data_IF_219810606531
#
_entry.id   IF_219810606531
#
_cell.length_a   1.000
_cell.length_b   1.000
_cell.length_c   1.000
_cell.angle_alpha   90.00
_cell.angle_beta   90.00
_cell.angle_gamma   90.00
#
_symmetry.space_group_name_H-M   'P 1'
#
loop_
_entity.id
_entity.type
_entity.pdbx_description
1 polymer ?
#
# COMPACT_ATOMS: atom_id res chain seq x y z
N UNK A 1 4.78 19.32 -5.20
CA UNK A 1 4.10 19.02 -4.23
C UNK A 1 4.35 17.49 -4.00
N UNK A 2 4.67 16.98 -2.83
CA UNK A 2 5.11 15.32 -2.59
C UNK A 2 3.50 14.63 -3.11
N UNK A 3 3.76 13.60 -3.52
CA UNK A 3 2.56 12.43 -3.91
C UNK A 3 2.49 11.51 -2.75
N UNK A 4 1.74 11.11 -2.43
CA UNK A 4 1.55 10.29 -1.26
C UNK A 4 1.10 8.66 -2.08
N UNK A 5 1.11 7.61 -1.30
CA UNK A 5 0.59 6.16 -1.79
C UNK A 5 -0.34 5.79 -0.92
N UNK A 6 -1.42 4.80 -1.40
CA UNK A 6 -1.73 3.95 -0.60
C UNK A 6 -1.21 2.69 -0.94
N UNK A 7 -1.41 1.11 0.04
CA UNK A 7 -0.57 0.47 0.22
C UNK A 7 -1.96 -0.90 0.50
N UNK A 8 -2.49 -1.38 -0.12
CA UNK A 8 -3.64 -2.80 0.55
C UNK A 8 -2.92 -3.49 0.63
N UNK A 9 -3.18 -3.91 1.78
CA UNK A 9 -2.61 -5.51 2.94
C UNK A 9 -4.18 -6.31 2.66
N UNK A 10 -3.85 -7.57 3.04
CA UNK A 10 -4.73 -8.43 3.01
C UNK A 10 -5.11 -8.68 4.90
N UNK A 11 -6.45 -8.83 4.98
CA UNK A 11 -6.28 -8.64 6.57
C UNK A 11 -5.74 -9.95 7.29
N UNK A 12 -5.25 -8.93 8.45
CA UNK A 12 -4.87 -10.01 9.33
C UNK A 12 -3.95 -9.72 11.05
N UNK A 13 -4.91 -10.95 11.57
CA UNK A 13 -5.21 -11.06 12.56
C UNK A 13 -3.90 -10.36 13.55
N UNK A 14 -2.76 -10.52 12.98
CA UNK A 14 -1.55 -10.44 14.13
C UNK A 14 -0.80 -8.98 14.08
N UNK A 15 -1.22 -7.92 13.40
CA UNK A 15 -1.11 -6.93 13.07
C UNK A 15 0.44 -6.56 11.82
N UNK A 16 0.10 -7.47 11.01
CA UNK A 16 1.21 -7.60 9.91
C UNK A 16 2.55 -7.34 10.19
N UNK A 17 2.64 -8.38 11.07
CA UNK A 17 4.21 -8.13 12.21
C UNK A 17 5.20 -9.24 11.50
N UNK A 18 4.81 -9.83 10.44
CA UNK A 18 5.89 -10.64 10.20
C UNK A 18 5.64 -12.28 11.17
N UNK A 19 4.69 -12.18 11.39
CA UNK A 19 4.30 -13.85 12.18
C UNK A 19 3.29 -14.41 11.49
N UNK A 20 2.64 -15.78 11.52
CA UNK A 20 1.85 -16.36 11.11
C UNK A 20 0.62 -15.72 12.29
N UNK A 21 -0.63 -16.06 11.92
CA UNK A 21 -2.14 -15.20 13.03
C UNK A 21 -1.82 -16.54 13.92
N UNK A 22 -2.57 -16.03 15.25
CA UNK A 22 -1.91 -16.64 16.27
C UNK A 22 -3.23 -18.11 16.43
N UNK A 23 -4.29 -17.78 15.14
CA UNK A 23 -5.34 -18.72 15.35
C UNK A 23 -5.85 -18.32 13.46
N UNK A 24 -5.12 -19.00 12.92
CA UNK A 24 -5.19 -18.78 11.29
C UNK A 24 -6.38 -19.63 10.33
N UNK A 25 -7.46 -20.44 11.11
CA UNK A 25 -8.39 -20.64 11.15
C UNK A 25 -9.89 -19.87 11.09
N UNK A 26 -9.49 -18.97 12.34
CA UNK A 26 -10.40 -18.11 12.40
C UNK A 26 -10.63 -16.52 11.36
N UNK A 27 -9.14 -16.32 11.23
CA UNK A 27 -8.74 -15.34 9.92
C UNK A 27 -9.69 -15.89 8.81
N UNK A 28 -10.94 -15.38 8.75
CA UNK A 28 -11.56 -16.10 7.31
C UNK A 28 -11.34 -14.91 6.50
N UNK A 29 -11.21 -13.50 6.71
CA UNK A 29 -11.04 -12.53 6.50
C UNK A 29 -9.93 -11.75 4.61
N UNK A 30 -8.67 -13.08 4.91
CA UNK A 30 -7.68 -12.96 4.61
C UNK A 30 -7.83 -14.03 2.92
N UNK A 31 -8.75 -14.98 3.44
CA UNK A 31 -8.95 -16.08 2.39
C UNK A 31 -10.21 -15.35 1.19
N UNK A 32 -10.78 -14.03 2.05
CA UNK A 32 -12.09 -13.39 0.77
C UNK A 32 -11.78 -13.11 -0.14
N UNK A 33 -13.28 -13.17 -0.95
CA UNK A 33 -13.28 -12.85 -2.27
C UNK A 33 -12.36 -11.21 -2.30
N UNK A 34 -12.47 -9.98 -1.96
CA UNK A 34 -12.18 -8.92 -1.48
C UNK A 34 -10.52 -9.10 -0.95
N UNK A 35 -9.55 -10.15 -0.73
CA UNK A 35 -8.68 -10.08 -0.09
C UNK A 35 -7.39 -9.17 -1.37
N UNK A 36 -6.08 -9.44 -0.81
CA UNK A 36 -4.51 -9.02 -1.17
C UNK A 36 -3.81 -9.95 -1.02
N UNK A 37 -3.19 -10.36 -2.62
CA UNK A 37 -3.69 -9.68 -4.05
C UNK A 37 -4.77 -10.89 -4.87
N UNK A 38 -5.94 -10.20 -4.10
CA UNK A 38 -7.38 -11.10 -4.79
C UNK A 38 -7.34 -12.52 -3.70
N UNK A 39 -7.80 -13.24 -4.52
CA UNK A 39 -7.93 -15.10 -4.27
C UNK A 39 -6.53 -15.58 -4.10
N UNK A 40 -5.22 -15.08 -3.96
CA UNK A 40 -4.40 -15.99 -3.92
C UNK A 40 -3.74 -16.83 -2.65
N UNK A 41 -4.60 -16.02 -1.44
CA UNK A 41 -4.34 -16.51 -0.38
C UNK A 41 -5.04 -17.84 0.11
N UNK A 42 -6.59 -17.60 -0.45
CA UNK A 42 -7.91 -18.86 -0.51
C UNK A 42 -7.28 -20.30 -1.35
N UNK A 43 -6.18 -19.81 -2.47
CA UNK A 43 -6.03 -20.41 -3.42
C UNK A 43 -5.00 -21.42 -2.74
N UNK A 44 -3.63 -21.15 -2.00
CA UNK A 44 -2.02 -21.07 -2.36
C UNK A 44 -1.87 -21.52 -0.60
N UNK A 45 -2.76 -20.97 0.75
CA UNK A 45 -2.54 -21.39 2.03
C UNK A 45 -2.53 -22.79 2.06
N UNK A 46 -1.53 -22.86 2.73
CA UNK A 46 -1.40 -24.23 3.54
C UNK A 46 -1.95 -24.06 4.94
N UNK A 47 -3.21 -24.44 5.52
CA UNK A 47 -3.71 -24.26 6.99
C UNK A 47 -3.27 -25.09 7.64
N UNK A 48 -3.17 -26.30 7.71
CA UNK A 48 -2.57 -27.62 8.61
C UNK A 48 -1.04 -26.83 8.55
N UNK A 49 -0.18 -26.33 8.10
CA UNK A 49 1.18 -26.06 8.15
C UNK A 49 1.14 -24.76 9.11
N UNK A 50 -0.03 -23.46 8.61
CA UNK A 50 0.39 -22.09 9.12
C UNK A 50 -0.49 -22.72 10.55
N UNK A 51 -1.19 -23.66 11.03
CA UNK A 51 -2.06 -24.20 12.29
C UNK A 51 -0.60 -24.53 13.02
N UNK A 52 0.00 -25.28 12.67
CA UNK A 52 1.28 -25.82 13.42
C UNK A 52 2.56 -25.23 13.71
N UNK A 53 2.47 -23.73 13.28
CA UNK A 53 3.18 -22.93 13.22
C UNK A 53 2.62 -21.61 14.13
N UNK A 54 1.20 -21.15 14.40
CA UNK A 54 0.18 -20.21 14.64
C UNK A 54 1.73 -19.54 15.66
N UNK A 55 1.18 -17.77 15.10
CA UNK A 55 2.07 -17.08 15.90
C UNK A 55 3.72 -17.65 15.58
N UNK A 56 4.11 -17.71 14.88
CA UNK A 56 5.43 -18.11 14.96
C UNK A 56 5.93 -16.81 13.65
N UNK A 57 7.29 -16.68 13.84
CA UNK A 57 7.94 -15.70 13.38
C UNK A 57 8.40 -16.32 11.76
N UNK A 58 8.13 -15.68 10.64
CA UNK A 58 8.10 -16.24 9.72
C UNK A 58 9.36 -15.82 8.97
N UNK A 59 10.73 -14.96 9.53
CA UNK A 59 11.80 -15.24 9.36
C UNK A 59 12.69 -16.95 9.85
N UNK A 60 11.83 -17.33 10.68
CA UNK A 60 12.32 -19.15 10.75
C UNK A 60 11.41 -19.79 9.89
N UNK A 61 10.83 -19.72 9.66
CA UNK A 61 10.06 -21.02 8.92
C UNK A 61 10.34 -20.98 7.65
N UNK A 62 10.47 -22.42 7.27
CA UNK A 62 10.39 -22.99 5.96
C UNK A 62 9.58 -23.17 4.97
N UNK A 63 8.26 -22.78 4.90
CA UNK A 63 7.33 -22.74 3.70
C UNK A 63 6.87 -21.31 3.75
N UNK A 64 6.39 -20.54 3.22
CA UNK A 64 6.75 -19.03 2.64
C UNK A 64 4.72 -19.03 3.02
N UNK A 65 4.22 -18.45 3.89
CA UNK A 65 2.69 -17.99 4.19
C UNK A 65 2.52 -17.45 2.79
N UNK A 66 1.31 -18.00 2.49
CA UNK A 66 0.62 -17.41 1.35
C UNK A 66 0.20 -15.99 1.51
N UNK A 67 0.03 -15.23 2.47
CA UNK A 67 0.36 -13.33 2.83
C UNK A 67 1.02 -13.07 2.88
N UNK A 68 2.59 -13.81 2.13
CA UNK A 68 3.79 -13.17 2.79
C UNK A 68 4.11 -11.74 1.77
N UNK A 69 3.46 -11.87 0.56
CA UNK A 69 3.27 -10.26 0.19
C UNK A 69 2.76 -9.28 0.61
N UNK A 70 1.90 -9.43 2.03
CA UNK A 70 1.76 -7.94 3.17
C UNK A 70 2.12 -8.52 4.77
N UNK A 71 2.57 -9.74 4.93
CA UNK A 71 2.28 -10.06 6.37
C UNK A 71 3.86 -8.87 6.82
N UNK A 72 4.69 -8.49 6.57
CA UNK A 72 5.78 -7.93 6.99
C UNK A 72 5.31 -6.52 7.39
N UNK A 73 4.58 -5.60 6.68
CA UNK A 73 4.08 -4.21 6.48
C UNK A 73 4.93 -3.69 7.97
N UNK A 74 4.22 -4.35 8.80
CA UNK A 74 4.33 -3.68 10.18
C UNK A 74 5.97 -4.82 10.90
N UNK A 75 6.77 -5.77 10.30
CA UNK A 75 7.62 -6.48 10.59
C UNK A 75 8.68 -5.99 11.06
N UNK A 76 9.69 -6.80 12.20
CA UNK A 76 10.91 -6.06 12.32
C UNK A 76 12.10 -6.83 12.10
N UNK A 77 11.90 -7.98 11.18
CA UNK A 77 12.39 -8.97 10.59
C UNK A 77 12.82 -9.20 9.03
N UNK A 78 13.85 -9.27 8.71
CA UNK A 78 13.84 -9.94 7.35
C UNK A 78 12.84 -11.08 6.70
N UNK A 79 11.86 -11.28 6.30
CA UNK A 79 11.23 -12.32 5.98
C UNK A 79 11.72 -12.30 4.17
N UNK A 80 11.20 -13.88 3.56
CA UNK A 80 10.76 -14.11 2.02
C UNK A 80 8.94 -13.93 1.96
N UNK A 81 9.14 -13.54 0.74
CA UNK A 81 7.90 -13.45 0.28
C UNK A 81 7.80 -14.45 -1.48
N UNK A 82 7.05 -15.03 -1.64
CA UNK A 82 6.92 -16.03 -3.02
C UNK A 82 5.51 -15.33 -3.77
N UNK A 83 6.02 -15.01 -5.43
CA UNK A 83 5.26 -14.82 -6.49
C UNK A 83 5.40 -15.49 -7.36
N UNK A 84 4.14 -16.61 -7.64
CA UNK A 84 3.85 -17.41 -9.27
C UNK A 84 3.38 -16.88 -10.03
N UNK A 85 4.09 -17.28 -11.28
CA UNK A 85 3.03 -16.77 -12.48
C UNK A 85 2.10 -17.26 -12.66
N UNK A 86 0.93 -17.10 -13.51
CA UNK A 86 -0.24 -17.19 -13.80
C UNK A 86 0.05 -18.82 -14.34
N UNK A 87 -0.91 -19.26 -14.59
CA UNK A 87 -1.34 -20.42 -14.95
C UNK A 87 -0.79 -20.53 -16.47
N UNK A 88 -1.08 -20.00 -17.31
CA UNK A 88 -0.95 -20.35 -18.57
C UNK A 88 0.49 -19.78 -18.96
N UNK A 89 1.30 -19.55 -18.04
CA UNK A 89 3.16 -19.18 -18.53
C UNK A 89 3.77 -20.87 -18.08
N UNK A 90 2.70 -21.47 -16.87
CA UNK A 90 3.32 -22.60 -16.35
C UNK A 90 3.07 -24.09 -16.86
N UNK A 91 2.57 -24.02 -18.34
CA UNK A 91 2.19 -25.37 -18.84
C UNK A 91 3.24 -25.46 -20.17
N UNK A 92 4.39 -26.85 -20.03
CA UNK A 92 5.01 -27.33 -20.71
C UNK A 92 6.39 -27.30 -20.87
N UNK A 93 7.33 -27.78 -21.65
CA UNK A 93 8.82 -28.00 -21.17
C UNK A 93 9.60 -27.08 -20.75
N UNK A 94 9.02 -25.68 -21.19
CA UNK A 94 9.78 -24.54 -20.27
C UNK A 94 9.13 -23.57 -19.69
N UNK A 95 8.33 -23.97 -18.78
CA UNK A 95 7.26 -23.65 -17.39
C UNK A 95 8.33 -22.53 -16.92
N UNK A 96 7.58 -21.30 -16.87
CA UNK A 96 7.95 -20.10 -15.97
C UNK A 96 7.95 -20.92 -14.60
N UNK A 97 8.50 -20.56 -13.65
CA UNK A 97 8.45 -20.79 -12.09
C UNK A 97 8.50 -19.32 -11.95
N UNK A 98 8.19 -19.61 -10.26
CA UNK A 98 7.80 -18.74 -9.34
C UNK A 98 9.01 -17.91 -8.95
N UNK A 99 9.07 -16.56 -8.29
CA UNK A 99 10.73 -16.29 -7.80
C UNK A 99 10.01 -15.54 -6.33
N UNK A 100 11.16 -16.01 -5.54
CA UNK A 100 11.18 -14.97 -4.28
C UNK A 100 11.96 -13.94 -3.87
N UNK A 101 11.03 -13.06 -3.09
CA UNK A 101 11.09 -11.71 -3.02
C UNK A 101 12.27 -11.36 -1.33
N UNK A 102 12.78 -11.14 -1.28
CA UNK A 102 13.67 -10.49 -0.01
C UNK A 102 12.76 -9.30 0.52
N UNK A 103 11.65 -9.31 1.65
CA UNK A 103 11.18 -8.51 2.42
C UNK A 103 11.87 -8.00 3.44
N UNK A 104 12.88 -6.88 3.32
CA UNK A 104 13.24 -6.04 4.72
C UNK A 104 12.29 -6.01 5.80
N UNK A 105 12.44 -5.37 6.98
CA UNK A 105 11.72 -5.24 8.10
C UNK A 105 11.02 -4.04 7.41
N UNK A 106 9.48 -3.87 7.68
CA UNK A 106 8.55 -2.83 7.66
C UNK A 106 8.48 -2.75 5.66
N UNK A 107 8.13 -3.93 4.87
CA UNK A 107 8.04 -4.00 3.34
C UNK A 107 7.03 -4.78 3.43
N UNK A 108 5.91 -4.31 2.57
CA UNK A 108 4.82 -5.12 2.17
C UNK A 108 4.87 -4.76 0.06
N UNK A 109 4.59 -6.00 -0.31
CA UNK A 109 4.24 -5.66 -1.75
C UNK A 109 2.99 -4.84 -2.15
N UNK A 110 3.65 -4.15 -3.28
CA UNK A 110 1.86 -3.67 -4.14
C UNK A 110 2.04 -3.55 -5.52
N UNK A 111 1.10 -3.08 -6.59
CA UNK A 111 0.69 -2.93 -7.75
C UNK A 111 -0.04 -1.93 -8.16
N UNK A 112 0.22 -1.18 -8.93
CA UNK A 112 -0.72 -0.20 -10.13
C UNK A 112 -1.71 -0.26 -10.84
N UNK A 113 -2.66 -1.44 -10.58
CA UNK A 113 -3.35 -1.97 -11.40
C UNK A 113 -4.05 -0.78 -12.67
N UNK A 114 -4.26 0.05 -12.01
CA UNK A 114 -5.04 1.28 -12.97
C UNK A 114 -4.25 1.88 -13.90
N UNK A 115 -2.91 2.14 -13.42
CA UNK A 115 -1.65 2.81 -14.44
C UNK A 115 -1.78 1.79 -14.99
N UNK A 116 -1.53 0.34 -14.84
CA UNK A 116 -1.33 -0.89 -16.11
C UNK A 116 -2.41 -1.01 -16.68
N UNK A 117 -3.47 -0.64 -16.67
CA UNK A 117 -4.88 -1.50 -17.67
C UNK A 117 -5.65 -0.25 -17.62
N UNK A 118 -5.14 1.07 -18.21
CA UNK A 118 -6.16 2.06 -18.97
C UNK A 118 -6.23 1.83 -20.03
N UNK A 119 -7.35 2.20 -21.15
CA UNK A 119 -7.65 2.21 -22.28
C UNK A 119 -6.28 1.97 -23.43
N UNK A 120 -5.52 2.80 -23.35
CA UNK A 120 -4.27 3.08 -24.63
C UNK A 120 -3.36 1.54 -24.09
N UNK A 121 -3.76 0.88 -23.32
CA UNK A 121 -2.70 -0.40 -23.37
C UNK A 121 -3.71 -1.50 -23.63
N UNK A 122 -4.86 -1.20 -24.21
CA UNK A 122 -5.55 -2.24 -25.25
C UNK A 122 -4.69 -2.38 -26.85
N UNK A 123 -4.75 -3.39 -26.77
CA UNK A 123 -3.64 -3.72 -28.24
C UNK A 123 -4.87 -3.81 -29.76
N UNK A 124 -5.39 -2.53 -29.52
CA UNK A 124 -6.42 -2.30 -30.41
C UNK A 124 -5.57 -2.20 -32.20
N UNK A 125 -5.64 -3.31 -32.46
CA UNK A 125 -5.29 -3.60 -34.16
C UNK A 125 -4.22 -4.86 -34.39
N UNK A 126 -4.31 -5.50 -34.96
CA UNK A 126 -3.13 -6.44 -35.21
C UNK A 126 -2.29 -7.51 -34.71
N UNK A 127 -2.67 -8.08 -33.26
CA UNK A 127 -1.95 -8.97 -32.69
C UNK A 127 -3.15 -9.61 -31.84
N UNK A 128 -2.82 -10.97 -31.67
CA UNK A 128 -3.89 -12.54 -31.15
C UNK A 128 -3.60 -11.75 -29.13
N UNK A 129 -3.03 -10.44 -28.76
CA UNK A 129 -3.18 -9.83 -27.52
C UNK A 129 -3.89 -8.97 -26.80
N UNK A 130 -4.52 -9.29 -25.65
CA UNK A 130 -5.52 -8.23 -24.92
C UNK A 130 -4.55 -7.04 -24.78
N UNK A 131 -3.76 -6.86 -24.39
CA UNK A 131 -2.59 -5.79 -23.86
C UNK A 131 -0.77 -5.50 -24.10
N UNK A 132 -0.63 -4.65 -24.14
CA UNK A 132 0.93 -4.33 -24.58
C UNK A 132 1.98 -4.21 -23.49
N UNK A 133 2.13 -5.07 -23.22
CA UNK A 133 2.87 -5.29 -21.71
C UNK A 133 4.13 -5.24 -21.67
N UNK A 134 4.45 -3.85 -22.86
CA UNK A 134 6.01 -3.03 -22.41
C UNK A 134 5.51 -2.28 -22.47
N UNK A 135 4.55 -1.40 -22.49
CA UNK A 135 4.09 -0.21 -22.42
C UNK A 135 3.19 -0.42 -20.78
N UNK A 136 2.58 -1.60 -20.66
CA UNK A 136 2.11 -1.38 -18.94
C UNK A 136 3.03 -1.70 -18.04
N UNK A 137 4.52 -1.77 -18.18
CA UNK A 137 5.83 -1.98 -17.51
C UNK A 137 6.30 -0.53 -17.62
N UNK A 138 6.31 0.28 -18.48
CA UNK A 138 6.71 1.61 -18.35
C UNK A 138 5.75 2.57 -17.44
N UNK A 139 4.39 2.08 -17.60
CA UNK A 139 3.31 3.14 -16.67
C UNK A 139 3.69 2.56 -15.27
N UNK A 140 4.13 1.27 -15.19
CA UNK A 140 4.33 1.02 -13.69
C UNK A 140 5.71 1.23 -13.31
N UNK A 141 6.85 1.62 -13.73
CA UNK A 141 7.72 2.17 -13.49
C UNK A 141 7.70 4.00 -13.49
N UNK A 142 7.18 4.75 -14.61
CA UNK A 142 6.20 6.04 -14.39
C UNK A 142 5.63 6.31 -12.90
N UNK A 143 4.32 5.83 -12.39
CA UNK A 143 3.76 5.40 -11.61
C UNK A 143 4.82 5.33 -10.24
N UNK A 144 5.49 4.03 -10.12
CA UNK A 144 6.67 4.36 -8.72
C UNK A 144 7.44 5.67 -8.77
N UNK A 145 8.15 6.12 -9.69
CA UNK A 145 9.13 7.43 -9.85
C UNK A 145 8.82 8.58 -9.45
N UNK A 146 7.01 8.50 -9.10
CA UNK A 146 6.54 9.88 -8.48
C UNK A 146 6.47 9.72 -7.13
N UNK A 147 6.79 9.29 -6.40
CA UNK A 147 7.09 8.97 -4.90
C UNK A 147 8.57 9.19 -4.44
N UNK A 148 8.36 9.95 -3.76
CA UNK A 148 9.72 10.35 -3.14
C UNK A 148 10.21 9.92 -1.99
N UNK A 149 11.24 8.75 -2.23
CA UNK A 149 11.80 7.71 -0.84
C UNK A 149 12.06 9.53 0.61
N UNK A 150 12.00 9.07 1.68
CA UNK A 150 12.28 10.03 3.06
C UNK A 150 11.25 11.40 2.74
N UNK A 151 10.17 11.19 1.93
CA UNK A 151 9.02 12.71 2.20
C UNK A 151 7.68 12.22 1.65
N UNK A 152 8.06 11.36 0.87
CA UNK A 152 6.02 10.45 0.30
C UNK A 152 5.80 9.63 1.47
N UNK A 153 4.50 9.78 1.93
CA UNK A 153 3.50 8.84 2.91
C UNK A 153 3.01 7.52 2.54
N UNK A 154 3.00 6.48 3.14
CA UNK A 154 2.40 5.62 2.97
C UNK A 154 1.32 5.15 3.40
N UNK A 155 -0.19 5.25 3.00
CA UNK A 155 -1.37 5.13 3.62
C UNK A 155 -2.09 3.38 3.46
N UNK A 156 -1.53 2.60 4.29
CA UNK A 156 -1.87 1.03 4.77
C UNK A 156 -3.69 0.81 4.86
N UNK A 157 -4.39 0.57 3.62
CA UNK A 157 -5.45 -0.05 4.05
C UNK A 157 -6.04 -1.82 3.55
N UNK A 158 -7.13 -1.89 4.26
CA UNK A 158 -7.68 -3.27 3.90
C UNK A 158 -8.98 -2.74 2.69
N UNK A 159 -8.83 -3.86 1.89
CA UNK A 159 -10.25 -3.98 0.83
C UNK A 159 -11.45 -4.42 1.79
N UNK A 160 -12.41 -5.00 1.29
CA UNK A 160 -13.51 -4.79 1.68
C UNK A 160 -13.94 -6.60 2.55
N UNK A 161 -12.71 -7.51 2.29
CA UNK A 161 -12.39 -8.73 3.27
C UNK A 161 -11.69 -8.07 4.09
N UNK A 162 -12.73 -7.25 5.10
CA UNK A 162 -11.84 -6.71 6.58
C UNK A 162 -13.11 -7.86 7.73
N UNK A 163 -12.94 -7.11 8.67
CA UNK A 163 -13.73 -7.24 9.86
C UNK A 163 -14.92 -6.45 9.87
N UNK A 164 -14.72 -4.91 9.68
CA UNK A 164 -15.96 -3.89 9.35
C UNK A 164 -16.40 -4.11 8.38
N UNK A 165 -16.59 -4.52 7.14
CA UNK A 165 -17.63 -4.61 6.25
C UNK A 165 -18.45 -5.62 6.39
N UNK A 166 -20.00 -5.38 6.10
CA UNK A 166 -20.74 -6.30 6.41
C UNK A 166 -21.21 -6.11 4.81
N UNK A 167 -22.47 -7.49 4.58
CA UNK A 167 -22.74 -7.82 3.54
C UNK A 167 -23.20 -6.47 2.68
N UNK A 168 -24.20 -5.65 3.22
CA UNK A 168 -24.70 -4.30 2.89
C UNK A 168 -23.87 -3.24 3.11
N UNK A 169 -22.51 -3.33 3.26
CA UNK A 169 -21.97 -1.97 3.31
C UNK A 169 -20.50 -2.66 3.36
N UNK A 170 -19.99 -2.34 2.20
CA UNK A 170 -18.74 -2.22 2.08
C UNK A 170 -17.85 -1.06 2.20
N UNK A 171 -16.74 -1.36 3.08
CA UNK A 171 -16.50 -0.31 3.66
C UNK A 171 -14.84 -0.46 3.33
N UNK A 172 -13.98 0.38 2.98
CA UNK A 172 -12.46 0.27 3.11
C UNK A 172 -11.78 0.75 4.43
N UNK A 173 -10.89 0.09 5.26
CA UNK A 173 -10.51 0.31 6.44
C UNK A 173 -9.23 0.72 6.67
N UNK A 174 -8.74 1.90 6.79
CA UNK A 174 -7.50 2.44 7.34
C UNK A 174 -6.98 1.60 8.45
N UNK A 175 -5.47 1.38 7.92
CA UNK A 175 -4.44 0.11 9.06
C UNK A 175 -3.91 1.35 9.35
N UNK A 176 -3.02 2.23 9.06
CA UNK A 176 -1.74 2.62 9.44
C UNK A 176 -1.66 4.08 8.32
N UNK A 177 -0.06 4.81 8.75
CA UNK A 177 0.36 5.34 7.86
C UNK A 177 2.15 5.39 8.23
N UNK A 178 2.97 5.23 7.37
CA UNK A 178 4.75 5.25 7.50
C UNK A 178 5.35 6.15 6.27
N UNK A 179 6.00 6.67 6.40
CA UNK A 179 7.10 7.49 5.73
C UNK A 179 7.54 6.39 4.72
N UNK A 180 8.08 6.55 3.79
CA UNK A 180 8.76 5.96 2.61
C UNK A 180 9.73 5.87 2.85
N UNK A 181 10.38 4.46 2.85
CA UNK A 181 11.87 4.62 3.06
C UNK A 181 12.72 4.39 1.55
N UNK A 182 12.10 3.45 1.12
CA UNK A 182 12.47 2.69 -0.37
C UNK A 182 11.63 1.94 -1.21
N UNK A 183 11.81 2.29 -1.99
CA UNK A 183 10.89 1.46 -3.54
C UNK A 183 12.27 0.45 -3.87
N UNK A 184 11.21 -0.91 -4.23
CA UNK A 184 12.32 -2.14 -4.36
C UNK A 184 12.27 -2.16 -6.03
N UNK A 185 13.15 -2.60 -6.42
CA UNK A 185 13.54 -3.32 -7.80
C UNK A 185 12.68 -3.97 -8.05
N UNK A 186 12.35 -4.01 -9.59
CA UNK A 186 11.55 -5.27 -10.29
C UNK A 186 11.97 -6.40 -10.73
N UNK A 187 11.23 -7.34 -9.87
CA UNK A 187 11.34 -9.12 -10.10
C UNK A 187 11.51 -9.43 -10.99
N UNK A 188 11.83 -10.51 -11.79
CA UNK A 188 11.30 -11.47 -12.73
C UNK A 188 10.85 -13.57 -12.66
N UNK A 189 10.24 -13.42 -13.20
CA UNK A 189 9.61 -14.88 -13.14
C UNK A 189 11.22 -15.80 -13.69
N UNK A 190 11.32 -17.20 -12.92
CA UNK A 190 12.40 -18.00 -13.50
C UNK A 190 11.66 -18.43 -14.56
N UNK A 191 12.96 -19.02 -15.24
CA UNK A 191 12.85 -19.86 -16.33
C UNK A 191 11.69 -19.46 -17.38
N UNK A 192 11.36 -18.68 -17.46
CA UNK A 192 10.63 -18.15 -18.54
C UNK A 192 11.41 -18.30 -19.74
N UNK A 193 10.04 -18.38 -20.58
CA UNK A 193 10.33 -18.56 -22.22
C UNK A 193 10.89 -17.41 -23.12
N UNK A 194 11.16 -17.78 -24.28
CA UNK A 194 11.85 -16.22 -24.88
C UNK A 194 10.31 -15.58 -25.55
N UNK A 195 9.39 -16.44 -25.81
CA UNK A 195 8.30 -15.87 -26.36
C UNK A 195 7.47 -15.07 -25.22
N UNK A 196 7.83 -15.44 -23.71
CA UNK A 196 7.27 -14.26 -22.78
C UNK A 196 8.08 -13.26 -22.40
N UNK A 197 9.00 -13.62 -22.69
CA UNK A 197 10.52 -12.86 -22.14
C UNK A 197 10.48 -11.33 -23.52
N UNK A 198 10.00 -11.66 -25.14
CA UNK A 198 9.52 -10.69 -25.81
C UNK A 198 8.47 -9.97 -25.86
N UNK A 199 7.40 -10.70 -25.16
CA UNK A 199 5.75 -10.72 -25.14
C UNK A 199 4.92 -9.91 -23.84
N UNK A 200 5.63 -9.95 -22.96
CA UNK A 200 5.51 -9.50 -21.69
C UNK A 200 6.22 -9.21 -20.89
N UNK A 201 7.01 -8.31 -21.18
CA UNK A 201 7.91 -7.41 -20.63
C UNK A 201 9.22 -8.13 -19.53
N UNK A 202 9.68 -9.31 -20.13
CA UNK A 202 10.70 -9.82 -19.59
C UNK A 202 10.22 -10.86 -18.26
N UNK A 203 9.08 -11.13 -18.37
CA UNK A 203 8.05 -11.73 -17.78
C UNK A 203 8.18 -11.35 -15.94
N UNK A 204 7.93 -9.74 -16.41
CA UNK A 204 8.70 -9.04 -14.63
C UNK A 204 7.13 -9.98 -13.94
N UNK A 205 7.08 -9.66 -12.43
CA UNK A 205 6.55 -10.04 -11.42
C UNK A 205 5.76 -8.29 -11.05
N UNK A 206 4.82 -8.12 -11.53
CA UNK A 206 4.07 -7.11 -11.04
C UNK A 206 3.88 -6.86 -9.73
N UNK A 207 4.35 -7.28 -8.62
CA UNK A 207 4.54 -6.81 -7.27
C UNK A 207 5.69 -6.31 -6.53
N UNK A 208 5.22 -5.30 -6.38
CA UNK A 208 6.75 -4.05 -6.05
C UNK A 208 7.08 -4.38 -4.74
N UNK A 209 7.89 -4.93 -3.87
CA UNK A 209 8.12 -4.31 -2.51
C UNK A 209 8.86 -2.58 -2.14
N UNK A 210 7.50 -2.20 -1.15
CA UNK A 210 7.67 -0.67 -0.78
C UNK A 210 8.28 -1.11 0.88
N UNK A 211 9.28 -0.84 1.35
CA UNK A 211 9.70 -0.52 2.77
C UNK A 211 9.59 1.08 3.00
N UNK A 212 9.14 0.93 4.40
CA UNK A 212 8.82 1.90 5.42
C UNK A 212 9.95 1.78 5.95
N UNK A 213 9.92 3.45 6.87
CA UNK A 213 10.49 4.08 8.42
C UNK A 213 9.69 3.20 9.49
N UNK A 214 8.56 2.41 9.29
CA UNK A 214 8.20 1.80 10.43
C UNK A 214 9.29 1.23 11.39
N UNK A 215 9.35 0.60 12.43
CA UNK A 215 8.69 1.99 13.56
C UNK A 215 8.78 2.98 13.90
N UNK A 216 9.95 3.73 13.08
CA UNK A 216 10.88 5.62 13.61
C UNK A 216 9.86 6.19 13.08
N UNK A 217 9.37 5.55 12.08
CA UNK A 217 8.45 7.04 11.67
C UNK A 217 7.30 6.38 10.94
N UNK A 218 5.82 5.80 11.57
CA UNK A 218 5.26 5.44 11.20
C UNK A 218 4.09 4.94 12.42
N UNK A 219 2.46 4.66 11.91
CA UNK A 219 2.00 4.83 13.18
C UNK A 219 0.81 3.70 12.46
N UNK A 220 0.24 2.64 13.59
CA UNK A 220 -0.91 1.79 12.94
C UNK A 220 -1.73 1.46 14.36
N UNK A 221 -2.77 1.23 14.00
CA UNK A 221 -4.12 0.53 14.58
C UNK A 221 -3.60 -0.48 15.15
N UNK A 222 -4.11 -0.90 16.39
CA UNK A 222 -3.53 -2.19 16.94
C UNK A 222 -4.70 -2.74 16.96
N UNK A 223 -5.69 -3.11 16.04
CA UNK A 223 -7.47 -3.98 16.03
C UNK A 223 -7.16 -5.53 16.74
N UNK A 224 -5.85 -5.99 16.70
CA UNK A 224 -5.66 -7.22 17.09
C UNK A 224 -6.09 -7.19 18.46
N UNK A 225 -6.07 -6.00 19.57
CA UNK A 225 -6.23 -6.01 20.81
C UNK A 225 -7.61 -5.97 21.13
N UNK A 226 -8.11 -5.06 20.37
CA UNK A 226 -9.64 -4.60 20.40
C UNK A 226 -10.45 -5.63 19.58
N UNK A 227 -10.52 -6.55 19.11
CA UNK A 227 -11.12 -7.11 18.39
C UNK A 227 -12.17 -8.16 18.93
N UNK A 228 -12.41 -8.06 20.04
CA UNK A 228 -13.50 -8.46 21.38
C UNK A 228 -14.17 -7.26 22.13
N UNK A 229 -13.94 -5.83 21.83
CA UNK A 229 -14.05 -4.51 22.09
C UNK A 229 -14.97 -3.83 21.61
N UNK A 230 -16.04 -3.71 20.89
CA UNK A 230 -16.82 -3.01 20.07
C UNK A 230 -16.60 -1.46 20.22
N UNK A 231 -16.73 -1.50 21.96
CA UNK A 231 -16.95 0.30 22.16
C UNK A 231 -16.03 0.96 21.84
N UNK A 232 -14.49 0.03 22.17
CA UNK A 232 -13.06 0.46 21.87
C UNK A 232 -13.28 1.14 19.98
N UNK A 233 -13.58 -0.23 19.24
CA UNK A 233 -13.25 -0.41 17.56
C UNK A 233 -14.27 0.69 17.13
N UNK A 234 -15.42 0.40 17.93
CA UNK A 234 -16.34 2.07 17.06
C UNK A 234 -15.29 3.01 16.83
N UNK A 235 -14.71 3.18 18.11
CA UNK A 235 -13.95 5.10 18.33
C UNK A 235 -12.59 4.87 17.47
N UNK A 236 -12.16 3.39 17.18
CA UNK A 236 -10.57 3.51 16.55
C UNK A 236 -10.63 2.81 15.31
N UNK A 237 -11.63 2.69 14.42
CA UNK A 237 -11.78 2.58 13.35
C UNK A 237 -12.09 3.46 12.42
N UNK A 238 -11.12 3.44 11.30
CA UNK A 238 -11.16 4.45 10.43
C UNK A 238 -11.59 4.12 8.93
N UNK A 239 -13.08 4.79 8.09
CA UNK A 239 -13.53 4.23 7.08
C UNK A 239 -12.99 5.00 6.45
N UNK A 240 -12.32 5.52 5.02
CA UNK A 240 -11.69 6.86 4.09
C UNK A 240 -13.01 7.78 3.96
N UNK A 241 -13.37 9.24 4.48
CA UNK A 241 -14.37 9.51 3.37
C UNK A 241 -14.22 9.53 2.09
N UNK A 242 -13.19 10.34 1.67
CA UNK A 242 -12.54 10.00 0.26
C UNK A 242 -11.79 8.54 -0.42
N UNK A 243 -12.44 7.63 -0.40
CA UNK A 243 -12.72 6.45 -1.27
C UNK A 243 -11.67 6.44 -2.80
N UNK A 244 -11.61 6.96 -3.25
CA UNK A 244 -10.77 6.95 -4.13
C UNK A 244 -9.06 6.73 -4.39
N UNK A 245 -8.44 7.22 -3.00
CA UNK A 245 -7.19 6.80 -3.43
C UNK A 245 -7.25 5.33 -2.96
N UNK A 246 -7.83 5.18 -1.98
CA UNK A 246 -8.00 3.59 -1.42
C UNK A 246 -8.75 2.07 -2.35
N UNK A 247 -8.35 2.14 -3.24
CA UNK A 247 -8.80 0.92 -4.59
C UNK A 247 -7.67 0.41 -4.89
N UNK A 248 -7.92 -1.15 -5.56
CA UNK A 248 -7.43 -1.97 -5.88
C UNK A 248 -6.17 -2.10 -4.98
N UNK A 249 -4.51 -2.22 -5.51
CA UNK A 249 -3.55 -2.65 -4.62
C UNK A 249 -2.80 -1.21 -4.24
N UNK A 250 -2.46 -0.18 -4.85
CA UNK A 250 -1.70 1.08 -5.08
C UNK A 250 -2.46 2.31 -5.74
N UNK A 251 -2.66 3.65 -5.26
CA UNK A 251 -3.07 4.66 -6.01
C UNK A 251 -2.56 5.71 -4.92
N UNK A 252 -2.16 6.99 -6.14
CA UNK A 252 -2.27 8.56 -5.38
C UNK A 252 -3.06 8.67 -4.11
N UNK A 253 -2.50 9.36 -3.38
CA UNK A 253 -3.13 9.78 -2.41
C UNK A 253 -2.32 11.64 -2.02
N UNK A 254 -3.74 12.03 -2.03
CA UNK A 254 -3.08 13.65 -2.02
C UNK A 254 -2.77 14.36 -0.83
N UNK A 255 -2.08 15.45 -0.83
CA UNK A 255 -2.00 16.28 0.72
C UNK A 255 -3.40 16.79 1.35
N UNK A 256 -4.35 16.56 0.53
CA UNK A 256 -5.34 17.27 1.08
C UNK A 256 -5.79 15.76 1.69
N UNK A 257 -6.08 14.89 1.63
CA UNK A 257 -6.62 13.60 1.52
C UNK A 257 -5.41 13.07 2.60
N UNK A 258 -4.35 13.27 2.94
CA UNK A 258 -3.79 12.77 3.87
C UNK A 258 -3.43 13.76 5.30
N UNK A 259 -3.72 15.07 4.81
CA UNK A 259 -4.34 15.76 6.15
C UNK A 259 -5.71 15.57 7.33
N UNK A 260 -6.56 14.99 5.83
CA UNK A 260 -8.05 14.48 6.78
C UNK A 260 -7.89 13.02 7.68
N UNK A 261 -6.60 12.43 6.93
CA UNK A 261 -6.58 10.93 7.47
C UNK A 261 -5.67 11.09 8.55
N UNK A 262 -4.40 12.10 8.51
CA UNK A 262 -3.37 12.23 9.47
C UNK A 262 -4.46 12.67 10.73
N UNK A 263 -5.28 13.45 10.71
CA UNK A 263 -6.22 14.12 11.71
C UNK A 263 -6.98 13.04 11.93
N UNK A 264 -7.58 12.16 11.99
CA UNK A 264 -8.03 10.56 12.21
C UNK A 264 -7.44 10.09 12.93
N UNK A 265 -6.43 9.89 12.45
CA UNK A 265 -5.50 9.18 12.98
C UNK A 265 -4.62 9.48 14.87
N UNK A 266 -4.96 11.19 14.69
CA UNK A 266 -4.69 11.77 15.96
C UNK A 266 -6.12 11.51 17.08
N UNK A 267 -7.11 11.37 16.59
CA UNK A 267 -8.08 10.81 17.15
C UNK A 267 -7.94 9.52 17.93
N UNK A 268 -7.50 8.44 16.92
CA UNK A 268 -7.58 7.21 17.46
C UNK A 268 -6.35 6.96 18.32
N UNK A 269 -5.45 8.02 18.75
CA UNK A 269 -4.23 8.25 19.40
C UNK A 269 -4.78 8.39 20.78
N UNK A 270 -5.01 9.27 20.99
CA UNK A 270 -6.31 10.23 21.82
C UNK A 270 -6.75 9.32 22.50
N UNK A 271 -7.76 8.48 21.91
CA UNK A 271 -8.93 7.11 22.35
C UNK A 271 -7.49 6.25 23.03
N UNK A 272 -6.63 5.60 22.60
CA UNK A 272 -5.77 4.74 22.94
C UNK A 272 -5.23 5.20 23.98
N UNK A 273 -4.37 6.79 24.37
CA UNK A 273 -4.34 7.02 25.58
C UNK A 273 -5.41 7.32 26.50
N UNK A 274 -6.73 7.07 26.52
CA UNK A 274 -7.40 7.62 27.35
C UNK A 274 -7.60 5.68 27.67
N UNK A 275 -7.85 5.49 27.11
CA UNK A 275 -7.76 3.37 27.41
C UNK A 275 -6.89 2.86 27.85
N UNK A 276 -5.62 3.59 28.05
CA UNK A 276 -4.71 2.95 28.82
C UNK A 276 -3.59 2.17 28.27
N UNK A 277 -3.70 2.16 26.99
CA UNK A 277 -3.10 1.45 26.08
C UNK A 277 -1.80 1.36 25.84
N UNK A 278 -1.18 0.39 26.07
CA UNK A 278 0.54 0.29 25.94
C UNK A 278 1.36 -0.69 25.07
N UNK A 279 0.04 -0.94 23.39
CA UNK A 279 1.41 -1.24 22.66
C UNK A 279 1.95 -0.93 21.96
N UNK A 280 2.22 0.71 21.67
CA UNK A 280 3.20 1.35 21.01
C UNK A 280 3.49 2.57 22.61
N UNK A 281 4.25 3.20 21.84
CA UNK A 281 4.64 4.68 23.10
C UNK A 281 3.39 5.64 21.99
N UNK A 282 2.50 5.59 22.19
CA UNK A 282 1.25 6.99 21.82
C UNK A 282 1.87 8.15 22.14
N UNK A 283 2.39 8.88 22.63
CA UNK A 283 3.02 9.74 22.96
C UNK A 283 3.84 10.01 22.11
N UNK A 284 4.69 9.75 21.80
CA UNK A 284 5.76 9.56 20.56
C UNK A 284 4.67 9.68 19.11
N UNK A 285 3.79 8.32 19.47
CA UNK A 285 2.95 8.27 18.02
C UNK A 285 2.48 9.64 17.76
N UNK A 286 1.89 10.25 18.82
CA UNK A 286 0.91 11.65 18.52
C UNK A 286 1.99 12.60 18.25
N UNK A 287 3.01 13.05 18.72
CA UNK A 287 4.09 13.98 17.89
C UNK A 287 4.69 13.51 17.02
N UNK A 288 4.83 13.18 16.26
CA UNK A 288 5.22 12.40 14.99
C UNK A 288 3.79 12.62 13.82
N UNK A 289 3.05 12.84 14.35
CA UNK A 289 1.62 12.34 13.73
C UNK A 289 1.55 14.19 13.91
N UNK A 290 1.97 14.94 14.80
CA UNK A 290 1.64 16.30 14.32
C UNK A 290 2.34 17.33 13.63
N UNK A 291 3.86 16.56 13.42
CA UNK A 291 4.61 16.80 13.11
C UNK A 291 5.19 16.63 11.46
N UNK A 292 4.21 15.50 11.38
CA UNK A 292 3.45 15.04 9.92
C UNK A 292 2.77 15.96 9.16
N UNK A 293 1.50 16.37 10.36
CA UNK A 293 0.66 17.28 9.75
C UNK A 293 1.38 18.79 9.26
N UNK A 294 1.77 19.35 10.18
CA UNK A 294 2.73 20.41 9.63
C UNK A 294 3.30 20.66 8.15
N UNK A 295 4.01 19.20 8.12
CA UNK A 295 4.93 18.93 7.19
C UNK A 295 3.94 19.40 5.57
N UNK A 296 2.93 18.95 5.90
CA UNK A 296 1.93 18.33 4.99
C UNK A 296 1.20 19.96 4.47
N UNK A 297 0.60 20.77 5.77
CA UNK A 297 0.39 22.43 5.64
C UNK A 297 1.09 23.16 5.00
N UNK A 298 2.79 22.76 5.02
CA UNK A 298 4.02 23.27 4.37
C UNK A 298 3.32 23.25 2.78
N UNK A 299 3.60 21.44 2.75
CA UNK A 299 3.40 21.45 1.52
C UNK A 299 2.29 21.20 0.63
N UNK A 300 1.06 21.66 1.38
CA UNK A 300 -0.24 22.29 0.73
C UNK A 300 -0.03 23.49 0.11
N UNK A 301 0.89 24.33 0.64
CA UNK A 301 0.59 25.59 0.42
C UNK A 301 -0.48 26.57 0.88
N UNK A 302 -0.86 28.10 0.41
CA UNK A 302 -1.69 28.68 1.02
C UNK A 302 -3.02 28.78 0.03
N UNK A 303 -3.05 28.12 -1.27
CA UNK A 303 -4.24 28.25 -1.94
C UNK A 303 -3.83 27.11 -3.30
N UNK A 304 -4.36 25.48 -2.57
CA UNK A 304 -4.21 24.62 -3.61
C UNK A 304 -4.90 24.56 -4.69
N UNK A 305 -6.13 25.22 -4.70
CA UNK A 305 -7.17 25.18 -6.08
C UNK A 305 -6.22 25.68 -6.89
N UNK A 306 -5.14 26.99 -6.41
CA UNK A 306 -4.51 27.96 -7.50
C UNK A 306 -3.69 27.03 -9.14
N UNK A 307 -3.29 25.99 -8.66
CA UNK A 307 -2.56 25.52 -9.82
C UNK A 307 -3.78 24.62 -10.47
N UNK A 308 -4.50 24.13 -10.77
CA UNK A 308 -5.74 24.14 -11.29
C UNK A 308 -6.67 24.81 -12.43
N UNK A 309 -6.74 26.06 -11.87
CA UNK A 309 -7.65 27.76 -12.03
C UNK A 309 -6.50 27.55 -13.33
N UNK A 310 -5.19 28.06 -12.61
CA UNK A 310 -4.19 28.59 -13.64
C UNK A 310 -4.16 27.42 -14.75
N UNK A 311 -3.91 26.51 -14.42
CA UNK A 311 -3.83 25.22 -15.78
C UNK A 311 -4.87 25.47 -16.99
N UNK A 312 -6.47 25.39 -16.44
CA UNK A 312 -7.57 25.90 -16.85
C UNK A 312 -7.20 27.35 -17.42
N UNK A 313 -7.22 28.01 -16.96
CA UNK A 313 -7.12 29.37 -17.92
C UNK A 313 -5.55 29.41 -19.05
N UNK A 314 -4.75 28.54 -19.16
CA UNK A 314 -3.43 27.91 -20.05
C UNK A 314 -2.30 28.84 -19.59
N UNK A 315 -2.12 29.01 -18.13
CA UNK A 315 -1.23 29.83 -17.80
C UNK A 315 -0.39 28.95 -17.05
N UNK A 316 -0.04 27.81 -17.47
CA UNK A 316 1.28 26.39 -17.15
C UNK A 316 2.22 27.15 -16.57
N UNK A 317 2.84 28.21 -17.50
CA UNK A 317 4.05 28.54 -16.81
C UNK A 317 3.88 29.18 -15.48
N UNK A 318 3.03 29.42 -14.89
CA UNK A 318 2.69 30.15 -13.38
C UNK A 318 2.43 29.13 -12.63
N UNK A 319 2.15 27.94 -13.09
CA UNK A 319 2.04 26.77 -12.29
C UNK A 319 3.08 26.51 -11.42
N UNK A 320 4.24 26.38 -12.25
CA UNK A 320 5.54 25.99 -11.94
C UNK A 320 5.98 27.16 -11.02
N UNK A 321 5.92 27.93 -11.30
CA UNK A 321 6.28 28.92 -10.46
C UNK A 321 5.32 28.96 -8.97
N UNK A 322 4.36 29.07 -8.97
CA UNK A 322 3.63 28.80 -7.66
C UNK A 322 4.11 28.08 -6.77
N UNK A 323 4.17 26.38 -7.48
CA UNK A 323 4.46 24.92 -6.97
C UNK A 323 5.77 25.27 -5.89
N UNK A 324 6.73 25.88 -6.46
CA UNK A 324 8.00 26.17 -5.70
C UNK A 324 7.52 26.94 -4.34
N UNK A 325 6.85 28.19 -3.89
CA UNK A 325 6.24 28.88 -3.22
C UNK A 325 5.51 28.35 -2.05
N UNK A 326 5.98 27.98 -1.03
CA UNK A 326 5.50 26.69 0.25
C UNK A 326 4.70 27.69 1.55
N UNK A 327 4.83 29.68 1.55
CA UNK A 327 4.28 30.33 2.36
C UNK A 327 3.80 31.77 1.75
N UNK A 328 2.68 32.14 2.51
CA UNK A 328 1.77 33.90 1.79
C UNK A 328 2.86 34.75 1.39
N UNK A 329 3.86 34.61 2.61
CA UNK A 329 4.82 36.25 2.32
C UNK A 329 5.59 36.14 0.92
N UNK A 330 5.72 34.70 0.69
CA UNK A 330 6.82 34.44 -0.36
C UNK A 330 5.47 34.87 -1.74
N UNK A 331 4.79 34.70 -1.93
CA UNK A 331 2.76 34.66 -2.42
C UNK A 331 3.09 35.99 -2.60
N UNK A 332 3.08 37.00 -1.50
CA UNK A 332 2.76 38.05 -1.34
C UNK A 332 3.69 39.31 -2.17
N UNK A 333 5.07 38.50 -1.89
CA UNK A 333 6.46 39.37 -2.56
C UNK A 333 6.80 38.83 -4.41
N UNK A 334 5.76 38.46 -4.52
CA UNK A 334 5.40 37.44 -6.34
C UNK A 334 4.82 38.77 -7.16
N UNK A 335 6.11 39.44 -7.94
CA UNK A 335 5.69 40.41 -8.80
C UNK A 335 5.59 39.48 -10.27
N UNK A 336 4.37 39.73 -10.77
CA UNK A 336 4.20 39.00 -12.13
C UNK A 336 4.96 40.01 -12.98
N UNK A 337 5.77 39.98 -13.56
CA UNK A 337 6.84 40.25 -14.72
C UNK A 337 6.73 39.67 -16.37
#
# INVERSE_FOLDING_TARGET
MAIHMSLRLAWHDNGWNGHICKKPDENVYCIGRYSYPGDVIGKTRDLDYEMDHAGEDCSKLKCIPACSLSINAFGSKNIIAHSDPPDWMTNGKNAASGVDIPLPPATACTWCYEAMYGDDVEATGYTNKKYNNDLRFEKAKKYFSQFEEGKSLIFYYAGYSNPFSEEETQNYVLIGVSRLKKIGDFYYYNNVSEEIKKNYANGVVWQKPITSFYPSEGFRIPYEKYMNNEEILNKIVIKPENRSPFKYGSREVSNDDAISIIWRFLDVVDVLIEVGDSTEDWKYRKEWLNSLLAELWESRGPYPGLPAVLSLLGLNQLVSEYIKRTNIEDMNNFTWN
#
